data_IF_826955592963
#
_entry.id   IF_826955592963
#
_cell.length_a   1.000
_cell.length_b   1.000
_cell.length_c   1.000
_cell.angle_alpha   90.00
_cell.angle_beta   90.00
_cell.angle_gamma   90.00
#
_symmetry.space_group_name_H-M   'P 1'
#
loop_
_entity.id
_entity.type
_entity.pdbx_description
1 polymer ?
#
# COMPACT_ATOMS: atom_id res chain seq x y z
N UNK A 1 18.91 -50.08 33.48
CA UNK A 1 19.85 -48.90 33.97
C UNK A 1 21.03 -48.58 33.04
N UNK A 2 21.66 -49.86 32.81
CA UNK A 2 22.98 -49.70 32.15
C UNK A 2 22.83 -48.74 30.90
N UNK A 3 21.68 -49.00 29.92
CA UNK A 3 21.47 -47.69 29.31
C UNK A 3 21.92 -46.70 29.81
N UNK A 4 20.71 -46.07 30.45
CA UNK A 4 20.61 -44.66 30.85
C UNK A 4 21.78 -44.45 30.72
N UNK A 5 22.88 -44.97 31.87
CA UNK A 5 24.03 -44.28 32.52
C UNK A 5 24.87 -44.26 31.27
N UNK A 6 25.22 -44.94 29.78
CA UNK A 6 26.14 -45.09 29.12
C UNK A 6 25.70 -44.05 29.00
N UNK A 7 24.28 -43.74 28.15
CA UNK A 7 23.59 -42.66 27.43
C UNK A 7 23.68 -41.24 27.64
N UNK A 8 23.43 -41.50 29.33
CA UNK A 8 23.67 -39.64 30.09
C UNK A 8 25.27 -39.54 29.69
N UNK A 9 26.04 -40.69 30.32
CA UNK A 9 28.04 -40.53 30.50
C UNK A 9 28.21 -40.05 28.82
N UNK A 10 27.70 -40.55 27.57
CA UNK A 10 27.84 -40.48 26.28
C UNK A 10 27.42 -38.88 26.08
N UNK A 11 26.13 -38.43 26.15
CA UNK A 11 25.87 -36.92 26.09
C UNK A 11 26.72 -35.80 27.42
N UNK A 12 27.17 -36.55 28.03
CA UNK A 12 28.23 -35.52 28.79
C UNK A 12 30.06 -35.60 28.00
N UNK A 13 29.99 -36.19 27.50
CA UNK A 13 31.32 -36.69 27.12
C UNK A 13 31.41 -35.70 25.71
N UNK A 14 30.32 -35.43 24.84
CA UNK A 14 29.77 -35.05 23.76
C UNK A 14 28.86 -33.83 23.55
N UNK A 15 28.85 -33.30 24.38
CA UNK A 15 27.42 -32.03 25.06
C UNK A 15 27.67 -30.95 23.09
N UNK A 16 28.74 -30.66 23.07
CA UNK A 16 28.30 -29.78 21.40
C UNK A 16 27.81 -30.47 20.49
N UNK A 17 28.11 -32.00 20.11
CA UNK A 17 27.37 -32.79 19.05
C UNK A 17 25.99 -33.37 19.67
N UNK A 18 25.61 -33.57 20.51
CA UNK A 18 24.82 -33.73 21.29
C UNK A 18 23.83 -32.55 20.80
N UNK A 19 23.98 -31.23 21.18
CA UNK A 19 23.03 -29.76 20.98
C UNK A 19 23.09 -29.92 19.74
N UNK A 20 24.29 -30.15 19.11
CA UNK A 20 23.93 -29.80 17.21
C UNK A 20 22.93 -30.81 16.61
N UNK A 21 22.99 -32.26 17.43
CA UNK A 21 22.14 -33.25 16.92
C UNK A 21 20.21 -32.78 17.36
N UNK A 22 20.38 -32.51 18.68
CA UNK A 22 19.17 -32.27 19.36
C UNK A 22 18.41 -31.35 18.32
N UNK A 23 19.23 -30.20 18.05
CA UNK A 23 18.72 -29.06 17.53
C UNK A 23 18.48 -29.08 15.88
N UNK A 24 19.37 -30.20 15.30
CA UNK A 24 19.05 -30.31 14.09
C UNK A 24 17.50 -31.41 13.67
N UNK A 25 17.29 -32.30 15.15
CA UNK A 25 16.40 -32.84 14.81
C UNK A 25 14.99 -32.45 15.54
N UNK A 26 14.86 -31.09 16.75
CA UNK A 26 13.88 -29.94 16.50
C UNK A 26 13.40 -29.50 14.95
N UNK A 27 14.53 -29.13 14.40
CA UNK A 27 14.12 -28.38 13.34
C UNK A 27 13.66 -29.79 12.24
N UNK A 28 13.96 -31.14 11.95
CA UNK A 28 13.54 -31.89 10.97
C UNK A 28 12.51 -32.48 11.74
N UNK A 29 11.55 -32.45 13.12
CA UNK A 29 10.57 -32.51 13.74
C UNK A 29 9.54 -31.10 13.02
N UNK A 30 10.04 -29.69 13.23
CA UNK A 30 9.28 -28.78 12.75
C UNK A 30 8.91 -28.74 11.54
N UNK A 31 9.81 -28.97 10.54
CA UNK A 31 10.04 -28.58 9.15
C UNK A 31 8.86 -29.82 8.81
N UNK A 32 8.55 -31.34 9.07
CA UNK A 32 8.22 -31.95 9.02
C UNK A 32 6.67 -32.35 9.13
N UNK A 33 6.12 -31.49 10.65
CA UNK A 33 4.82 -31.06 10.81
C UNK A 33 3.94 -29.95 9.48
N UNK A 34 5.06 -28.84 9.62
CA UNK A 34 4.91 -27.97 9.03
C UNK A 34 4.70 -28.38 7.51
N UNK A 35 5.15 -28.73 7.01
CA UNK A 35 5.16 -30.05 5.93
C UNK A 35 3.86 -30.70 5.95
N UNK A 36 3.58 -31.55 6.78
CA UNK A 36 2.05 -32.35 6.95
C UNK A 36 1.06 -31.14 7.11
N UNK A 37 0.98 -30.43 7.92
CA UNK A 37 0.22 -29.56 7.95
C UNK A 37 -0.09 -28.29 6.44
N UNK A 38 0.61 -28.31 5.82
CA UNK A 38 0.28 -27.65 4.46
C UNK A 38 0.30 -28.85 3.71
N UNK A 39 0.29 -29.98 3.52
CA UNK A 39 -0.20 -31.06 2.94
C UNK A 39 -1.65 -31.60 3.25
N UNK A 40 -2.31 -31.28 4.27
CA UNK A 40 -3.36 -31.54 4.83
C UNK A 40 -4.14 -30.20 4.41
N UNK A 41 -3.36 -28.48 4.35
CA UNK A 41 -4.52 -27.54 3.92
C UNK A 41 -4.74 -27.56 2.37
N UNK A 42 -3.52 -28.04 1.80
CA UNK A 42 -3.97 -28.07 0.12
C UNK A 42 -4.64 -29.39 -0.33
N UNK A 43 -4.84 -30.36 0.21
CA UNK A 43 -5.67 -31.57 0.50
C UNK A 43 -7.19 -30.82 0.60
N UNK A 44 -7.50 -30.13 1.79
CA UNK A 44 -8.96 -29.35 1.96
C UNK A 44 -9.17 -28.91 1.20
N UNK A 45 -8.42 -27.50 0.41
CA UNK A 45 -8.69 -26.56 -0.01
C UNK A 45 -8.84 -27.41 -2.06
N UNK A 46 -7.89 -28.14 -2.13
CA UNK A 46 -8.38 -29.01 -3.53
C UNK A 46 -9.67 -29.60 -3.26
N UNK A 47 -9.83 -30.50 -2.43
CA UNK A 47 -11.53 -31.42 -2.14
C UNK A 47 -12.46 -30.23 -2.52
N UNK A 48 -12.22 -29.09 -1.79
CA UNK A 48 -13.48 -27.72 -2.00
C UNK A 48 -13.45 -27.46 -3.14
N UNK A 49 -12.38 -27.11 -3.82
CA UNK A 49 -12.42 -26.58 -5.14
C UNK A 49 -13.40 -27.39 -6.26
N UNK A 50 -12.77 -28.64 -5.88
CA UNK A 50 -13.57 -30.05 -6.98
C UNK A 50 -15.04 -29.58 -6.69
N UNK A 51 -15.87 -29.28 -5.35
CA UNK A 51 -17.23 -29.61 -5.13
C UNK A 51 -17.54 -28.26 -6.20
N UNK A 52 -17.03 -27.29 -6.04
CA UNK A 52 -17.26 -26.09 -7.05
C UNK A 52 -17.21 -26.63 -8.61
N UNK A 53 -16.15 -27.36 -8.86
CA UNK A 53 -15.96 -27.50 -10.37
C UNK A 53 -17.21 -28.81 -11.08
N UNK A 54 -17.60 -29.42 -9.92
CA UNK A 54 -18.73 -30.28 -10.22
C UNK A 54 -20.15 -30.01 -10.45
N UNK A 55 -20.60 -28.47 -9.64
CA UNK A 55 -21.60 -27.88 -10.10
C UNK A 55 -21.55 -27.73 -12.05
N UNK A 56 -23.05 -28.21 -11.93
CA UNK A 56 -23.69 -28.30 -13.39
C UNK A 56 -24.22 -26.58 -13.97
N UNK A 57 -23.38 -26.34 -15.08
CA UNK A 57 -23.95 -24.59 -15.89
C UNK A 57 -25.01 -25.14 -16.88
N UNK A 58 -26.22 -24.21 -16.34
CA UNK A 58 -27.25 -24.22 -17.61
C UNK A 58 -26.76 -24.02 -19.40
N UNK A 59 -26.87 -24.62 -20.24
CA UNK A 59 -26.62 -24.36 -21.37
C UNK A 59 -26.45 -23.28 -21.92
N UNK A 60 -27.25 -22.07 -21.74
CA UNK A 60 -27.17 -20.94 -22.01
C UNK A 60 -25.54 -19.71 -21.23
N UNK A 61 -25.37 -21.12 -20.03
CA UNK A 61 -24.42 -19.91 -19.11
C UNK A 61 -22.87 -20.19 -19.90
N UNK A 62 -22.12 -19.75 -19.59
CA UNK A 62 -20.75 -19.39 -20.37
C UNK A 62 -20.22 -19.52 -18.71
N UNK A 63 -18.69 -20.35 -18.01
CA UNK A 63 -18.28 -20.22 -17.49
C UNK A 63 -17.51 -18.78 -17.63
N UNK A 64 -17.14 -18.43 -15.90
CA UNK A 64 -16.94 -17.43 -15.70
C UNK A 64 -15.23 -17.26 -16.04
N UNK A 65 -14.58 -16.62 -16.36
CA UNK A 65 -13.09 -15.84 -16.69
C UNK A 65 -12.51 -15.41 -15.98
N UNK A 66 -11.42 -15.79 -14.77
CA UNK A 66 -10.35 -15.40 -14.26
C UNK A 66 -9.41 -14.44 -14.94
N UNK A 67 -9.21 -13.46 -14.93
CA UNK A 67 -7.44 -13.42 -15.42
C UNK A 67 -6.63 -13.07 -14.13
N UNK A 68 -5.65 -14.36 -13.64
CA UNK A 68 -4.74 -13.69 -12.73
C UNK A 68 -3.01 -12.91 -13.23
N UNK A 69 -3.21 -11.80 -12.53
CA UNK A 69 -2.28 -11.19 -12.69
C UNK A 69 -0.98 -11.53 -11.50
N UNK A 70 0.45 -11.98 -11.66
CA UNK A 70 0.70 -12.46 -10.88
C UNK A 70 2.08 -11.88 -10.28
N UNK A 71 2.31 -11.42 -9.59
CA UNK A 71 3.84 -10.59 -8.72
C UNK A 71 4.65 -12.12 -7.82
N UNK A 72 4.98 -12.64 -8.46
CA UNK A 72 5.71 -13.55 -7.38
C UNK A 72 6.96 -13.15 -6.14
N UNK A 73 7.06 -12.05 -6.14
CA UNK A 73 7.82 -10.58 -5.24
C UNK A 73 6.52 -10.54 -3.94
N UNK A 74 5.11 -10.47 -4.33
CA UNK A 74 3.98 -9.42 -3.56
C UNK A 74 3.53 -11.04 -2.72
N UNK A 75 3.80 -9.92 -1.00
CA UNK A 75 2.95 -11.05 0.05
C UNK A 75 1.91 -10.63 0.67
N UNK A 76 1.32 -11.65 1.13
CA UNK A 76 -0.23 -12.15 1.36
C UNK A 76 -0.76 -11.22 1.98
N UNK A 77 -2.32 -10.91 1.67
CA UNK A 77 -3.29 -10.43 2.46
C UNK A 77 -4.82 -10.59 2.28
N UNK A 78 -5.60 -10.98 2.79
CA UNK A 78 -7.14 -11.15 2.51
C UNK A 78 -8.15 -10.12 3.14
N UNK A 79 -9.12 -9.82 2.36
CA UNK A 79 -10.42 -9.80 2.79
C UNK A 79 -11.30 -9.44 1.35
N UNK A 80 -13.01 -10.00 1.39
CA UNK A 80 -13.39 -9.87 0.11
C UNK A 80 -14.05 -8.36 0.36
N UNK A 81 -13.59 -6.71 -0.16
CA UNK A 81 -14.42 -5.96 0.18
C UNK A 81 -13.84 -4.58 -1.03
N UNK A 82 -15.01 -3.98 -1.38
CA UNK A 82 -15.37 -2.50 -1.81
C UNK A 82 -13.81 -1.69 -1.74
N UNK A 83 -12.84 -1.53 -1.98
CA UNK A 83 -11.55 -0.62 -2.25
C UNK A 83 -11.27 0.07 -2.24
N UNK A 84 -11.56 1.28 -1.53
CA UNK A 84 -11.17 2.95 -2.14
C UNK A 84 -9.36 3.11 -2.87
N UNK A 85 -9.85 3.98 -3.74
CA UNK A 85 -8.82 3.92 -4.36
C UNK A 85 -8.35 5.64 -4.63
N UNK A 86 -6.69 6.13 -4.47
CA UNK A 86 -6.31 7.29 -4.77
C UNK A 86 -6.15 7.49 -6.37
N UNK A 87 -6.07 8.68 -6.79
CA UNK A 87 -5.77 8.85 -7.92
C UNK A 87 -5.16 9.51 -8.06
N UNK A 88 -3.94 10.03 -8.37
CA UNK A 88 -2.46 10.66 -8.31
C UNK A 88 -2.25 11.28 -9.78
N UNK A 89 -2.41 12.60 -9.87
CA UNK A 89 -2.14 13.17 -10.97
C UNK A 89 -1.10 14.08 -11.15
N UNK A 90 -0.27 14.33 -11.70
CA UNK A 90 1.00 15.19 -12.04
C UNK A 90 0.50 16.64 -12.23
N UNK A 91 0.34 17.74 -11.73
CA UNK A 91 0.32 19.10 -12.17
C UNK A 91 1.02 19.07 -13.27
N UNK A 92 0.82 19.87 -14.05
CA UNK A 92 1.27 20.52 -15.09
C UNK A 92 2.12 21.65 -14.47
N UNK A 93 3.41 22.02 -14.96
CA UNK A 93 4.36 22.94 -14.81
C UNK A 93 4.09 23.54 -16.45
N UNK A 94 4.02 25.06 -15.92
CA UNK A 94 4.23 26.53 -17.03
C UNK A 94 4.74 26.09 -18.01
N UNK A 95 5.75 25.30 -17.89
CA UNK A 95 6.62 25.18 -18.65
C UNK A 95 6.78 24.13 -19.55
N UNK A 96 5.87 22.68 -19.27
CA UNK A 96 5.78 21.36 -20.10
C UNK A 96 4.39 21.90 -20.74
N UNK A 97 5.69 21.79 -21.98
CA UNK A 97 5.05 21.60 -23.76
C UNK A 97 4.37 20.25 -23.86
N UNK A 98 4.39 19.39 -22.70
CA UNK A 98 4.52 17.68 -23.23
C UNK A 98 2.87 17.56 -23.15
N UNK A 99 1.98 16.67 -23.08
CA UNK A 99 1.20 16.14 -23.04
C UNK A 99 0.89 15.76 -21.95
N UNK A 100 0.15 15.91 -21.10
CA UNK A 100 -0.61 15.56 -19.12
C UNK A 100 0.08 13.82 -19.25
N UNK A 101 0.60 13.42 -18.15
CA UNK A 101 1.35 11.98 -18.03
C UNK A 101 -0.18 11.32 -17.49
N UNK A 102 -0.42 10.10 -17.82
CA UNK A 102 -1.57 9.34 -17.17
C UNK A 102 -1.53 8.84 -16.04
N UNK A 103 -2.42 9.23 -15.13
CA UNK A 103 -2.76 9.06 -13.10
C UNK A 103 -2.57 7.84 -13.46
N UNK A 104 -1.92 8.03 -12.21
CA UNK A 104 -1.01 6.70 -11.57
C UNK A 104 -2.34 6.64 -9.90
N UNK A 105 -2.82 4.76 -9.72
CA UNK A 105 -3.72 5.00 -9.10
C UNK A 105 -3.31 4.03 -8.11
N UNK A 106 -3.89 3.90 -6.71
CA UNK A 106 -2.90 3.41 -5.52
C UNK A 106 -4.08 3.14 -4.69
N UNK A 107 -4.04 1.69 -3.95
CA UNK A 107 -4.58 1.33 -2.79
C UNK A 107 -4.35 1.76 -1.55
N UNK A 108 -3.15 1.51 -1.42
CA UNK A 108 -2.46 1.62 0.05
C UNK A 108 -2.27 3.15 0.43
N UNK A 109 -1.04 3.40 0.34
CA UNK A 109 -0.72 5.07 0.29
C UNK A 109 0.78 5.68 -0.13
N UNK A 110 0.27 6.95 -0.13
CA UNK A 110 1.79 7.71 -0.88
C UNK A 110 2.52 8.31 0.84
N UNK A 111 4.02 8.00 0.56
CA UNK A 111 5.11 8.42 1.80
C UNK A 111 5.83 9.10 0.95
N UNK A 112 6.18 9.92 2.15
CA UNK A 112 7.16 10.64 1.49
C UNK A 112 8.27 11.43 2.82
N UNK A 113 9.46 11.17 2.97
CA UNK A 113 10.19 11.30 4.29
C UNK A 113 11.30 10.45 4.22
N UNK A 114 11.79 10.90 5.59
CA UNK A 114 13.25 9.53 6.03
C UNK A 114 12.98 8.70 6.38
N UNK A 115 12.02 7.87 6.62
CA UNK A 115 11.85 6.90 7.40
C UNK A 115 11.56 5.97 5.64
N UNK A 116 11.04 6.49 4.96
CA UNK A 116 10.66 5.53 3.80
C UNK A 116 12.37 5.38 3.02
N UNK A 117 12.78 6.78 3.21
CA UNK A 117 14.04 6.15 2.35
C UNK A 117 15.20 5.79 2.75
N UNK A 118 15.59 5.71 3.86
CA UNK A 118 16.57 4.88 4.89
C UNK A 118 15.50 3.24 4.74
N UNK A 119 14.49 3.34 4.75
CA UNK A 119 13.52 2.01 5.01
C UNK A 119 14.84 1.32 3.43
N UNK A 120 14.44 2.07 2.35
CA UNK A 120 14.60 1.90 0.74
C UNK A 120 16.73 1.58 0.09
N UNK A 121 16.84 1.92 1.76
CA UNK A 121 18.29 1.35 1.53
C UNK A 121 18.46 -0.48 2.02
N UNK A 122 17.46 -0.53 2.69
CA UNK A 122 17.66 -2.01 3.38
C UNK A 122 18.84 -3.27 2.60
N UNK A 123 18.32 -2.98 0.97
CA UNK A 123 18.95 -4.42 0.57
C UNK A 123 20.25 -3.56 0.06
N UNK A 124 21.42 -2.30 0.44
CA UNK A 124 22.39 -2.28 0.48
C UNK A 124 22.85 -3.17 1.71
N UNK A 125 22.65 -3.19 2.81
CA UNK A 125 22.72 -3.59 4.04
C UNK A 125 22.14 -5.27 4.24
N UNK A 126 22.05 -5.97 2.92
CA UNK A 126 22.25 -7.38 2.82
C UNK A 126 23.04 -8.11 3.59
N UNK A 127 24.08 -8.43 3.84
CA UNK A 127 24.84 -8.50 4.23
C UNK A 127 24.76 -9.29 6.21
N UNK A 128 23.84 -8.37 6.34
CA UNK A 128 22.82 -8.35 7.98
C UNK A 128 21.93 -8.99 7.64
N UNK A 129 21.57 -9.88 6.76
CA UNK A 129 20.92 -10.47 6.63
C UNK A 129 19.09 -10.34 7.07
N UNK A 130 19.04 -10.84 8.19
CA UNK A 130 17.77 -10.53 9.36
C UNK A 130 17.55 -9.25 10.12
N UNK A 131 19.08 -8.79 10.36
CA UNK A 131 18.71 -7.24 10.51
C UNK A 131 19.06 -6.24 9.54
N UNK A 132 18.76 -6.66 8.37
CA UNK A 132 19.30 -5.49 7.23
C UNK A 132 18.36 -4.81 7.39
N UNK A 133 16.79 -4.37 7.96
CA UNK A 133 16.23 -3.24 8.06
C UNK A 133 16.34 -2.69 9.58
N UNK A 134 16.82 -2.77 10.68
CA UNK A 134 17.15 -2.17 11.60
C UNK A 134 18.73 -1.67 11.10
N UNK A 135 19.77 -2.09 10.54
CA UNK A 135 20.76 -1.70 10.07
C UNK A 135 20.70 -0.68 9.25
N UNK A 136 19.89 -0.15 8.62
CA UNK A 136 19.69 0.54 7.44
C UNK A 136 19.46 1.78 8.28
N UNK A 137 18.21 1.83 9.22
CA UNK A 137 18.15 2.71 10.48
C UNK A 137 19.35 3.12 11.28
N UNK A 138 19.98 2.33 11.64
CA UNK A 138 21.09 2.52 12.39
C UNK A 138 22.26 3.17 12.28
N UNK A 139 22.83 3.18 10.88
CA UNK A 139 23.53 3.52 9.99
C UNK A 139 23.16 5.06 9.56
N UNK A 140 22.39 4.72 9.28
CA UNK A 140 21.90 6.29 8.29
C UNK A 140 21.40 7.19 9.13
N UNK A 141 20.73 6.99 10.43
CA UNK A 141 20.49 7.87 11.40
C UNK A 141 21.61 8.68 11.48
N UNK A 142 23.05 7.82 12.05
CA UNK A 142 23.75 8.40 12.66
C UNK A 142 24.54 9.59 11.03
N UNK A 143 24.17 9.25 10.09
CA UNK A 143 24.95 10.03 9.04
C UNK A 143 24.08 10.89 8.89
N UNK A 144 22.79 11.55 9.38
CA UNK A 144 22.21 12.82 9.08
C UNK A 144 20.70 12.94 8.37
N UNK A 145 20.78 11.29 7.44
CA UNK A 145 19.96 11.18 6.76
C UNK A 145 18.52 11.48 7.32
N UNK A 146 18.10 11.32 8.77
CA UNK A 146 16.22 11.51 9.43
C UNK A 146 16.30 12.85 9.56
N UNK A 147 17.46 13.71 9.44
CA UNK A 147 17.36 15.42 9.13
C UNK A 147 16.66 15.86 8.06
N UNK A 148 15.90 15.08 7.32
CA UNK A 148 15.29 15.68 6.04
C UNK A 148 14.49 15.86 6.11
N UNK A 149 13.67 17.30 5.87
CA UNK A 149 12.33 18.11 5.74
C UNK A 149 12.07 17.68 4.88
N UNK A 150 10.55 17.44 4.65
CA UNK A 150 9.35 17.65 3.43
C UNK A 150 8.80 18.72 3.54
N UNK A 151 9.64 19.91 3.37
CA UNK A 151 8.63 21.01 2.89
C UNK A 151 7.15 21.54 1.89
N UNK A 152 6.48 21.51 2.00
CA UNK A 152 5.61 21.48 1.21
C UNK A 152 4.13 22.52 1.91
N UNK A 153 3.82 23.02 0.21
CA UNK A 153 2.30 23.63 0.40
C UNK A 153 1.25 22.66 0.24
N UNK A 154 0.30 23.18 1.18
CA UNK A 154 -0.61 21.61 1.37
C UNK A 154 -2.16 22.50 0.76
N UNK A 155 -2.50 22.16 -0.24
CA UNK A 155 -4.06 22.39 -0.44
C UNK A 155 -5.10 21.18 -0.53
N UNK A 156 -6.52 21.34 -0.22
CA UNK A 156 -7.17 20.13 0.61
C UNK A 156 -8.78 20.43 0.60
N UNK A 157 -9.40 19.85 0.13
CA UNK A 157 -10.93 20.44 0.36
C UNK A 157 -11.35 18.78 1.72
N UNK A 158 -12.71 19.09 2.33
CA UNK A 158 -13.12 18.57 3.25
C UNK A 158 -13.71 17.24 2.31
N UNK A 159 -13.71 15.75 3.73
CA UNK A 159 -14.06 14.95 3.67
C UNK A 159 -15.21 14.89 2.79
N UNK A 160 -15.75 13.80 1.56
CA UNK A 160 -16.86 14.16 0.51
C UNK A 160 -17.29 12.39 0.22
N UNK A 161 -18.58 11.92 1.02
CA UNK A 161 -18.97 10.87 0.17
C UNK A 161 -19.34 10.70 -1.29
N UNK A 162 -19.36 11.95 -1.90
CA UNK A 162 -19.60 12.09 -3.23
C UNK A 162 -20.89 13.38 -3.91
N UNK A 163 -20.68 13.77 -4.49
CA UNK A 163 -21.37 14.93 -4.65
C UNK A 163 -21.14 15.77 -6.52
N UNK A 164 -22.27 15.66 -6.52
CA UNK A 164 -22.58 16.66 -8.21
C UNK A 164 -21.09 17.30 -8.67
N UNK A 165 -20.47 18.06 -7.95
CA UNK A 165 -19.35 18.83 -7.44
C UNK A 165 -18.00 17.79 -7.84
N UNK A 166 -18.00 16.85 -7.11
CA UNK A 166 -16.84 16.07 -7.29
C UNK A 166 -16.66 14.91 -8.69
N UNK A 167 -18.23 14.42 -8.75
CA UNK A 167 -18.45 13.98 -10.23
C UNK A 167 -18.05 14.46 -11.15
N UNK A 168 -18.07 15.99 -11.08
CA UNK A 168 -17.83 16.80 -12.62
C UNK A 168 -16.77 16.56 -12.86
N UNK A 169 -15.45 16.90 -12.14
CA UNK A 169 -13.98 16.69 -12.34
C UNK A 169 -13.56 15.25 -12.87
N UNK A 170 -14.46 14.15 -12.33
CA UNK A 170 -14.14 12.71 -12.85
C UNK A 170 -14.98 12.91 -14.44
N UNK A 171 -15.82 12.95 -14.55
CA UNK A 171 -16.61 12.90 -15.64
C UNK A 171 -15.92 13.38 -17.00
N UNK A 172 -15.64 14.94 -16.83
CA UNK A 172 -15.02 15.85 -17.77
C UNK A 172 -13.52 15.04 -18.44
N UNK A 173 -12.97 14.87 -17.22
CA UNK A 173 -11.32 14.46 -17.67
C UNK A 173 -11.86 12.53 -17.90
N UNK A 174 -12.32 11.79 -17.75
CA UNK A 174 -12.63 10.57 -17.95
C UNK A 174 -13.31 11.23 -19.80
N UNK A 175 -14.08 12.13 -20.04
CA UNK A 175 -14.27 11.82 -21.72
C UNK A 175 -13.32 13.13 -22.27
N UNK A 176 -12.23 13.65 -21.87
CA UNK A 176 -10.79 13.62 -22.30
C UNK A 176 -10.03 12.33 -22.61
N UNK A 177 -9.91 11.63 -21.81
CA UNK A 177 -8.84 10.27 -21.58
C UNK A 177 -9.85 9.36 -23.16
N UNK A 178 -11.35 9.38 -23.22
CA UNK A 178 -12.16 8.26 -23.69
C UNK A 178 -11.59 9.27 -25.47
N UNK A 179 -11.58 10.49 -25.60
CA UNK A 179 -11.38 11.25 -26.92
C UNK A 179 -9.69 11.00 -27.39
N UNK A 180 -8.75 10.71 -26.77
CA UNK A 180 -7.45 10.77 -27.12
C UNK A 180 -7.03 9.31 -27.00
N UNK A 181 -8.18 7.67 -26.64
CA UNK A 181 -7.76 6.50 -26.87
C UNK A 181 -8.95 6.01 -27.41
N UNK A 182 -9.91 6.63 -28.88
CA UNK A 182 -10.32 5.93 -29.61
C UNK A 182 -9.80 5.11 -30.76
N UNK A 183 -9.11 3.81 -30.03
CA UNK A 183 -8.70 2.81 -31.52
C UNK A 183 -9.84 3.08 -32.16
N UNK A 184 -9.92 2.10 -33.20
CA UNK A 184 -11.37 2.24 -34.49
C UNK A 184 -12.39 1.18 -34.02
N UNK A 185 -13.42 1.74 -33.39
CA UNK A 185 -14.43 0.73 -32.69
C UNK A 185 -14.68 0.12 -34.48
N UNK A 186 -14.04 -1.54 -34.08
CA UNK A 186 -14.13 -2.80 -35.08
C UNK A 186 -15.89 -2.56 -35.15
N UNK A 187 -16.70 -3.22 -36.14
CA UNK A 187 -17.85 -3.43 -36.25
C UNK A 187 -18.65 -4.26 -35.02
N UNK A 188 -17.89 -5.33 -34.92
CA UNK A 188 -18.12 -6.46 -34.64
C UNK A 188 -18.76 -6.31 -32.72
N UNK A 189 -17.48 -5.03 -32.08
CA UNK A 189 -17.91 -4.69 -30.54
C UNK A 189 -19.18 -4.56 -30.29
N UNK A 190 -19.81 -4.22 -31.09
CA UNK A 190 -21.59 -4.01 -30.61
C UNK A 190 -22.70 -5.15 -30.14
N UNK A 191 -22.22 -6.72 -31.00
CA UNK A 191 -22.41 -7.67 -30.79
C UNK A 191 -21.87 -8.38 -29.33
N UNK A 192 -21.06 -7.68 -29.02
CA UNK A 192 -20.69 -8.42 -27.43
C UNK A 192 -22.05 -7.97 -25.92
N UNK A 193 -22.27 -9.09 -25.03
CA UNK A 193 -23.38 -8.12 -24.45
C UNK A 193 -22.54 -8.06 -23.45
N UNK A 194 -23.33 -6.50 -23.26
CA UNK A 194 -22.66 -5.97 -21.82
C UNK A 194 -22.90 -6.57 -20.52
N UNK A 195 -21.88 -6.96 -19.79
CA UNK A 195 -22.61 -7.69 -18.58
C UNK A 195 -23.14 -6.59 -17.76
N UNK A 196 -24.47 -6.84 -17.13
CA UNK A 196 -25.07 -5.75 -16.13
C UNK A 196 -24.80 -5.20 -15.25
N UNK A 197 -23.87 -3.67 -15.28
CA UNK A 197 -23.41 -3.32 -14.33
C UNK A 197 -24.75 -3.11 -13.23
N UNK A 198 -23.76 -3.30 -12.44
CA UNK A 198 -24.70 -2.82 -10.95
C UNK A 198 -25.00 -1.63 -10.74
N UNK A 199 -26.05 -1.31 -10.10
CA UNK A 199 -26.63 0.04 -10.02
C UNK A 199 -25.77 1.47 -9.34
N UNK A 200 -25.11 1.81 -10.05
CA UNK A 200 -24.70 3.11 -9.38
C UNK A 200 -24.97 4.34 -8.82
N UNK A 201 -24.92 4.32 -7.99
CA UNK A 201 -25.01 6.05 -7.18
C UNK A 201 -25.20 7.17 -7.86
N UNK A 202 -26.37 7.47 -7.81
CA UNK A 202 -26.68 9.15 -8.81
C UNK A 202 -25.90 10.32 -8.16
N UNK A 203 -24.42 10.59 -7.83
CA UNK A 203 -24.11 11.82 -7.25
C UNK A 203 -24.96 13.13 -7.90
N UNK A 204 -24.97 13.22 -9.33
CA UNK A 204 -25.80 14.37 -9.65
C UNK A 204 -26.44 15.01 -9.05
N UNK A 205 -27.33 14.35 -8.14
CA UNK A 205 -28.56 15.23 -7.23
C UNK A 205 -27.87 15.39 -6.07
N UNK A 206 -26.47 15.34 -5.34
CA UNK A 206 -25.66 15.14 -4.18
C UNK A 206 -25.04 16.57 -4.33
N UNK A 207 -25.80 17.73 -3.34
CA UNK A 207 -24.99 19.29 -3.37
C UNK A 207 -24.28 18.99 -1.94
N UNK A 208 -23.00 19.42 -2.55
CA UNK A 208 -21.96 20.00 -0.93
C UNK A 208 -21.48 20.85 -1.23
N UNK A 209 -21.95 22.20 -0.57
CA UNK A 209 -21.29 23.04 -0.18
C UNK A 209 -19.47 23.17 0.15
N UNK A 210 -19.53 22.49 1.12
CA UNK A 210 -18.38 22.14 1.99
C UNK A 210 -17.16 21.71 0.57
N UNK A 211 -17.76 20.83 -0.03
CA UNK A 211 -16.65 20.69 -1.13
C UNK A 211 -15.82 21.37 -2.33
N UNK A 212 -16.95 22.58 -1.79
CA UNK A 212 -15.96 23.24 -3.06
C UNK A 212 -14.96 24.53 -2.16
N UNK A 213 -14.80 24.16 -1.14
CA UNK A 213 -14.04 25.08 -0.04
C UNK A 213 -12.76 24.58 -0.13
N UNK A 214 -11.59 25.28 -0.58
CA UNK A 214 -10.17 24.60 -0.22
C UNK A 214 -9.27 25.10 0.74
N UNK A 215 -8.56 24.71 1.78
CA UNK A 215 -8.43 25.34 2.85
C UNK A 215 -6.34 25.22 2.46
N UNK A 216 -5.27 25.62 2.50
CA UNK A 216 -4.34 25.83 2.36
C UNK A 216 -3.72 25.59 4.01
N UNK A 217 -2.15 24.78 3.91
CA UNK A 217 -1.68 24.67 5.03
C UNK A 217 -0.05 24.35 4.37
N UNK A 218 0.64 24.92 5.09
CA UNK A 218 1.90 24.75 4.70
C UNK A 218 2.80 24.21 6.81
N UNK A 219 3.20 22.99 5.52
CA UNK A 219 4.12 22.11 6.50
C UNK A 219 5.57 21.89 6.06
N UNK A 220 6.17 21.38 7.32
CA UNK A 220 7.74 21.11 7.16
C UNK A 220 7.82 20.00 8.13
N UNK A 221 7.42 18.61 7.68
CA UNK A 221 7.45 17.18 8.51
C UNK A 221 9.11 16.55 8.45
N UNK A 222 9.12 15.79 9.28
CA UNK A 222 9.99 14.37 8.70
C UNK A 222 9.89 13.91 7.80
N UNK A 223 7.99 13.56 7.61
CA UNK A 223 7.49 12.27 6.88
C UNK A 223 5.85 12.40 6.89
N UNK A 224 5.77 12.75 5.62
CA UNK A 224 4.13 12.89 4.92
C UNK A 224 3.87 11.63 4.84
N UNK A 225 2.34 10.83 4.95
CA UNK A 225 1.76 9.77 4.84
C UNK A 225 0.47 10.30 4.02
N UNK A 226 -0.04 9.60 3.18
CA UNK A 226 -1.28 10.38 2.59
C UNK A 226 -1.88 8.84 2.60
N UNK A 227 -2.94 7.63 2.90
CA UNK A 227 -3.48 7.13 3.23
C UNK A 227 -4.44 6.97 2.61
N UNK A 228 -5.13 5.69 1.88
CA UNK A 228 -6.38 5.47 2.41
C UNK A 228 -7.24 5.07 3.57
N UNK A 229 -8.51 5.09 4.08
CA UNK A 229 -9.14 4.15 5.10
C UNK A 229 -8.62 3.02 4.83
N UNK A 230 -8.25 2.45 3.90
CA UNK A 230 -8.07 0.71 3.81
C UNK A 230 -6.99 0.33 4.60
N UNK A 231 -5.81 1.57 5.01
CA UNK A 231 -4.57 0.48 5.55
C UNK A 231 -5.04 0.61 7.10
N UNK A 232 -5.84 1.04 7.13
CA UNK A 232 -6.44 0.83 9.02
C UNK A 232 -6.13 -0.32 9.45
N UNK A 233 -5.88 -1.05 10.10
CA UNK A 233 -5.34 -2.55 10.72
C UNK A 233 -6.20 -2.62 11.91
N UNK A 234 -6.34 -1.57 12.47
CA UNK A 234 -6.59 -1.64 14.39
C UNK A 234 -8.09 -1.17 14.37
N UNK A 235 -9.36 -2.33 14.77
CA UNK A 235 -10.26 -1.09 15.05
C UNK A 235 -11.59 -1.52 13.97
N UNK A 236 -11.68 -2.58 13.00
CA UNK A 236 -13.35 -2.98 12.11
C UNK A 236 -14.61 -3.10 13.13
N UNK A 237 -14.36 -3.08 14.49
CA UNK A 237 -15.26 -3.89 15.36
C UNK A 237 -15.94 -2.18 15.53
N UNK A 238 -16.17 -0.45 15.29
CA UNK A 238 -17.01 0.36 15.95
C UNK A 238 -17.60 0.70 14.04
N UNK A 239 -18.37 0.65 13.86
CA UNK A 239 -19.80 2.23 13.64
C UNK A 239 -19.37 2.81 12.08
N UNK A 240 -20.36 2.10 10.82
CA UNK A 240 -20.81 3.90 10.14
C UNK A 240 -20.09 3.65 9.16
N UNK A 241 -20.77 2.43 7.40
CA UNK A 241 -19.92 2.86 6.41
C UNK A 241 -19.53 4.11 5.79
N UNK A 242 -20.08 5.45 6.16
CA UNK A 242 -19.10 6.79 6.21
C UNK A 242 -18.10 6.90 6.08
N UNK A 243 -17.59 6.21 7.35
CA UNK A 243 -16.05 6.89 7.38
C UNK A 243 -14.90 5.95 6.67
N UNK A 244 -15.72 5.19 5.33
CA UNK A 244 -15.19 4.44 4.64
C UNK A 244 -14.61 5.46 3.54
N UNK A 245 -15.48 6.28 2.97
CA UNK A 245 -14.50 7.25 1.84
C UNK A 245 -13.79 8.79 2.17
N UNK A 246 -12.70 8.60 3.34
CA UNK A 246 -11.69 9.90 3.32
C UNK A 246 -10.51 9.28 3.13
N UNK A 247 -9.66 10.35 2.68
CA UNK A 247 -8.27 10.06 2.37
C UNK A 247 -7.56 10.63 4.43
N UNK A 248 -6.80 10.20 4.74
CA UNK A 248 -5.97 10.61 5.70
C UNK A 248 -4.64 10.65 5.48
N UNK A 249 -4.39 12.33 5.71
CA UNK A 249 -3.29 13.32 5.67
C UNK A 249 -2.61 13.37 7.34
N UNK A 250 -1.01 12.46 7.23
CA UNK A 250 -0.73 12.57 8.59
C UNK A 250 0.89 13.57 8.01
N UNK A 251 0.21 14.52 9.10
CA UNK A 251 1.94 15.18 9.04
C UNK A 251 2.83 14.72 10.15
N UNK A 252 4.12 14.48 9.69
CA UNK A 252 5.31 13.80 11.04
C UNK A 252 5.72 14.91 11.60
N UNK A 253 6.20 14.83 13.25
CA UNK A 253 6.59 15.55 13.90
C UNK A 253 7.89 15.78 12.88
N UNK A 254 8.84 17.00 13.47
CA UNK A 254 10.08 16.98 13.09
C UNK A 254 10.96 16.48 13.98
N UNK A 255 12.62 15.76 13.56
CA UNK A 255 13.20 14.86 13.97
C UNK A 255 14.25 15.27 14.44
N UNK A 256 14.99 15.95 15.90
CA UNK A 256 16.08 16.42 15.86
C UNK A 256 17.14 15.33 16.61
N UNK A 257 16.68 13.89 16.59
CA UNK A 257 16.93 13.03 17.62
C UNK A 257 17.47 12.06 17.31
N UNK A 258 18.36 11.79 16.61
CA UNK A 258 18.83 10.23 15.83
C UNK A 258 18.22 9.00 16.89
N UNK A 259 18.68 9.56 18.06
CA UNK A 259 18.13 7.93 19.04
C UNK A 259 16.36 7.97 19.15
N UNK A 260 15.84 8.88 19.23
CA UNK A 260 14.21 8.51 18.98
C UNK A 260 14.05 8.25 17.62
N UNK A 261 14.19 8.65 16.20
CA UNK A 261 14.34 8.20 15.24
C UNK A 261 14.68 6.43 15.44
N UNK A 262 15.54 6.42 15.77
CA UNK A 262 15.75 4.26 15.76
C UNK A 262 14.85 3.80 16.74
N UNK A 263 14.33 4.62 17.45
CA UNK A 263 13.37 3.72 18.50
C UNK A 263 12.38 3.68 17.81
N UNK A 264 11.75 4.64 17.40
CA UNK A 264 10.34 4.73 16.63
C UNK A 264 10.08 3.81 15.34
N UNK A 265 11.51 4.15 14.33
CA UNK A 265 11.87 3.19 13.34
C UNK A 265 11.64 1.68 13.46
N UNK A 266 12.35 1.41 14.45
CA UNK A 266 12.47 -0.23 14.97
C UNK A 266 11.13 -0.38 15.52
N UNK A 267 10.22 0.13 16.40
CA UNK A 267 9.10 -0.20 16.76
C UNK A 267 8.38 -0.59 15.42
N UNK A 268 8.45 0.63 14.41
CA UNK A 268 7.38 0.19 13.28
C UNK A 268 7.75 -0.94 12.83
N UNK A 269 9.24 -1.41 12.19
CA UNK A 269 9.28 -2.21 11.74
C UNK A 269 8.76 -3.20 12.35
N UNK A 270 9.03 -3.66 13.49
CA UNK A 270 9.07 -4.74 14.55
C UNK A 270 7.82 -4.82 14.56
N UNK A 271 6.71 -4.45 14.44
CA UNK A 271 5.49 -4.53 14.92
C UNK A 271 4.16 -4.19 13.41
N UNK A 272 5.49 -4.03 12.33
CA UNK A 272 5.25 -3.82 10.67
C UNK A 272 4.18 -2.95 10.53
N UNK A 273 4.14 -2.07 10.86
CA UNK A 273 3.51 -0.59 11.38
C UNK A 273 4.13 0.27 10.58
N UNK A 274 4.41 -0.03 9.22
CA UNK A 274 5.32 1.04 8.19
C UNK A 274 4.67 2.82 7.77
N UNK A 275 3.31 2.34 7.85
CA UNK A 275 2.36 3.68 7.25
C UNK A 275 2.36 4.69 8.81
N UNK A 276 2.56 4.23 9.60
CA UNK A 276 2.69 5.04 11.25
C UNK A 276 3.61 5.69 11.12
N UNK A 277 3.01 7.13 12.01
CA UNK A 277 4.11 8.23 11.72
C UNK A 277 3.63 8.89 13.12
N UNK A 278 5.13 9.52 14.10
CA UNK A 278 4.48 10.29 15.49
C UNK A 278 3.57 11.57 14.82
N UNK A 279 2.81 11.62 14.93
CA UNK A 279 1.68 12.16 14.30
C UNK A 279 1.74 14.11 14.92
N UNK A 280 1.94 14.96 14.52
CA UNK A 280 1.43 16.40 14.97
C UNK A 280 0.21 16.61 14.24
N UNK A 281 -0.21 16.34 13.65
CA UNK A 281 -1.09 16.75 12.62
C UNK A 281 -2.04 15.73 11.89
N UNK A 282 -3.41 15.41 11.94
CA UNK A 282 -3.93 14.50 11.22
C UNK A 282 -5.34 15.15 10.43
N UNK A 283 -5.26 15.02 9.11
CA UNK A 283 -6.11 15.86 8.10
C UNK A 283 -7.12 14.65 7.34
N UNK A 284 -8.22 14.76 7.70
CA UNK A 284 -9.63 13.98 6.51
C UNK A 284 -9.56 14.76 5.72
N UNK A 285 -9.37 13.95 4.57
CA UNK A 285 -9.89 15.14 3.13
C UNK A 285 -10.18 13.64 2.37
N UNK A 286 -10.81 14.81 1.31
CA UNK A 286 -11.25 14.08 -0.11
C UNK A 286 -10.24 14.07 -1.31
N UNK A 287 -9.71 15.34 -1.53
CA UNK A 287 -8.60 15.95 -2.33
C UNK A 287 -7.61 16.90 -2.13
N UNK A 288 -6.24 16.11 -2.49
CA UNK A 288 -5.20 17.07 -1.94
C UNK A 288 -4.45 17.59 -2.80
N UNK A 289 -4.02 18.47 -3.23
CA UNK A 289 -3.06 19.32 -3.76
C UNK A 289 -1.31 19.33 -3.07
N UNK A 290 -0.74 18.73 -3.18
CA UNK A 290 0.64 18.47 -2.34
C UNK A 290 1.78 19.69 -3.79
N UNK A 291 2.36 20.62 -3.03
CA UNK A 291 2.93 21.42 -3.80
C UNK A 291 4.48 21.22 -2.91
N UNK A 292 5.58 20.03 -3.65
CA UNK A 292 6.89 20.88 -2.70
C UNK A 292 7.60 22.02 -2.94
N UNK A 293 8.41 22.29 -2.21
CA UNK A 293 8.96 23.55 -2.01
C UNK A 293 10.74 22.94 -2.52
N UNK A 294 11.19 22.64 -2.72
CA UNK A 294 11.92 21.51 -2.89
C UNK A 294 11.89 20.87 -4.59
N UNK A 295 12.24 21.00 -5.63
CA UNK A 295 12.19 20.53 -6.89
C UNK A 295 13.40 20.04 -7.40
N UNK A 296 13.57 19.20 -8.33
CA UNK A 296 14.81 19.05 -9.42
C UNK A 296 14.49 20.27 -9.93
N UNK A 297 15.71 21.38 -9.48
CA UNK A 297 15.53 22.78 -10.81
C UNK A 297 16.89 21.76 -11.46
N UNK A 298 18.12 21.75 -11.42
CA UNK A 298 19.25 21.58 -11.74
C UNK A 298 19.25 19.49 -11.75
N UNK A 299 20.10 19.20 -13.08
CA UNK A 299 20.88 17.92 -13.03
C UNK A 299 21.82 18.03 -11.55
N UNK A 300 22.16 18.65 -11.51
CA UNK A 300 23.26 18.55 -10.26
C UNK A 300 22.15 18.31 -8.76
N UNK A 301 21.05 18.61 -8.51
CA UNK A 301 20.53 18.25 -7.48
C UNK A 301 20.33 16.76 -7.43
N UNK A 302 20.05 16.64 -5.84
CA UNK A 302 20.09 14.93 -5.46
C UNK A 302 18.68 14.47 -5.69
N UNK A 303 18.40 13.17 -6.61
CA UNK A 303 17.08 12.86 -6.87
C UNK A 303 16.38 12.92 -5.47
N UNK A 304 15.06 12.92 -5.53
CA UNK A 304 14.14 12.82 -3.96
C UNK A 304 12.77 11.92 -4.82
N UNK A 305 12.12 11.15 -3.98
CA UNK A 305 11.44 9.94 -4.15
C UNK A 305 10.11 9.99 -3.31
N UNK A 306 8.77 10.39 -3.63
CA UNK A 306 8.23 9.65 -2.71
C UNK A 306 7.65 8.29 -3.19
N UNK A 307 6.79 7.32 -2.38
CA UNK A 307 6.40 5.90 -2.43
C UNK A 307 5.28 6.45 -2.67
N UNK A 308 4.67 5.33 -3.61
CA UNK A 308 3.61 5.15 -4.19
C UNK A 308 2.89 3.57 -3.68
N UNK A 309 2.36 3.08 -3.15
CA UNK A 309 2.39 1.43 -2.67
C UNK A 309 3.76 0.97 -2.86
N UNK A 310 4.65 1.52 -1.94
CA UNK A 310 6.05 0.92 -2.09
C UNK A 310 6.46 0.83 -3.73
N UNK A 311 6.25 1.80 -4.45
CA UNK A 311 7.26 1.85 -5.53
C UNK A 311 7.70 3.35 -5.46
N UNK A 312 9.44 3.53 -6.12
CA UNK A 312 9.25 4.96 -6.15
C UNK A 312 9.00 5.57 -7.51
N UNK A 313 8.58 6.68 -6.84
CA UNK A 313 8.35 8.28 -7.81
C UNK A 313 9.35 9.35 -7.92
N UNK A 314 9.25 9.65 -8.77
CA UNK A 314 10.30 11.09 -8.42
C UNK A 314 9.08 12.14 -7.64
N UNK A 315 9.66 13.20 -7.17
CA UNK A 315 9.24 14.02 -6.58
C UNK A 315 8.46 14.44 -7.23
N UNK A 316 7.37 15.38 -7.44
CA UNK A 316 6.55 16.40 -8.69
C UNK A 316 5.10 16.69 -7.93
N UNK A 317 4.86 17.95 -7.90
CA UNK A 317 3.37 18.33 -8.02
C UNK A 317 2.37 17.87 -8.47
N UNK A 318 2.05 16.98 -7.59
CA UNK A 318 0.55 16.25 -7.45
C UNK A 318 -0.96 16.60 -6.90
N UNK A 319 -1.46 16.08 -7.42
CA UNK A 319 -3.30 15.94 -7.41
C UNK A 319 -3.42 14.60 -6.85
N UNK A 320 -4.21 14.57 -5.76
CA UNK A 320 -4.30 12.88 -4.90
C UNK A 320 -6.15 13.33 -4.69
N UNK A 321 -6.36 12.73 -5.57
CA UNK A 321 -8.33 12.53 -5.23
C UNK A 321 -8.57 11.00 -4.98
N UNK A 322 -9.64 11.29 -4.38
CA UNK A 322 -10.13 9.56 -3.49
C UNK A 322 -11.15 9.21 -4.94
N UNK A 323 -11.40 8.02 -4.98
CA UNK A 323 -12.43 6.65 -5.87
C UNK A 323 -12.72 6.30 -4.84
N UNK A 324 -13.83 6.44 -4.14
CA UNK A 324 -14.31 5.85 -3.33
C UNK A 324 -14.74 4.32 -3.93
N UNK A 325 -15.01 3.07 -3.48
CA UNK A 325 -15.22 1.88 -4.22
C UNK A 325 -15.26 1.25 -5.69
N UNK A 326 -14.04 1.83 -6.08
CA UNK A 326 -13.39 2.15 -7.48
C UNK A 326 -13.16 -0.02 -7.68
N UNK A 327 -12.73 -0.23 -7.15
CA UNK A 327 -12.15 -1.67 -7.03
C UNK A 327 -12.82 -2.77 -6.37
N UNK A 328 -13.41 -3.81 -6.99
CA UNK A 328 -13.95 -4.54 -5.79
C UNK A 328 -12.71 -6.02 -5.78
N UNK A 329 -12.61 -6.36 -4.63
CA UNK A 329 -11.24 -6.92 -4.31
C UNK A 329 -11.45 -7.98 -3.37
N UNK A 330 -11.52 -9.61 -4.36
CA UNK A 330 -11.69 -10.53 -4.24
C UNK A 330 -10.40 -11.58 -3.16
N UNK A 331 -10.11 -12.01 -2.27
CA UNK A 331 -9.14 -12.18 -1.26
C UNK A 331 -9.64 -13.64 -1.21
N UNK A 332 -8.94 -15.00 -1.05
CA UNK A 332 -9.56 -16.02 -0.31
C UNK A 332 -8.66 -16.56 1.08
#
# INVERSE_FOLDING_TARGET
MAFVIRFAKAVRNNWKKSTVFASALAYGVSYSNEKYEIKQLMRYYCTEASRYGEVKIGLNQRPPKVLVLLNPAANRKSSEEDVNVMRIEVLPSAADESPPEKPVYAVGALQWGAFRDILALRDKYWYTASLRDYTAFLFNAFDGAHTWNCKAKISYTEPCSGCSNCYKDMDDQWAAAKKQEQQPRRWWSVFVPRAKTNPKTDYSKIINEKCSVRHELEVDPSELVIKTGNVAVEDKESENNEESTKLEVLVGEQVDSSFSFIGDSWGRVNNRKYFECPVKESISVRTVELMPERLKVEETDPEIYYSIDNEAYEVRPVRITLVPKAVEIFTF
#
